data_IF_707950938260
#
_entry.id   IF_707950938260
#
_cell.length_a   1.000
_cell.length_b   1.000
_cell.length_c   1.000
_cell.angle_alpha   90.00
_cell.angle_beta   90.00
_cell.angle_gamma   90.00
#
_symmetry.space_group_name_H-M   'P 1'
#
loop_
_entity.id
_entity.type
_entity.pdbx_description
1 polymer ?
#
# COMPACT_ATOMS: atom_id res chain seq x y z
N UNK A 1 -74.18 -9.60 -8.25
CA UNK A 1 -73.34 -8.63 -9.33
C UNK A 1 -73.19 -7.47 -7.83
N UNK A 2 -72.17 -7.46 -7.32
CA UNK A 2 -71.41 -6.32 -6.53
C UNK A 2 -69.83 -6.45 -6.58
N UNK A 3 -69.04 -5.12 -7.15
CA UNK A 3 -67.55 -5.29 -7.72
C UNK A 3 -67.01 -5.40 -6.56
N UNK A 4 -65.99 -6.11 -6.80
CA UNK A 4 -64.56 -5.96 -5.93
C UNK A 4 -63.49 -4.65 -6.05
N UNK A 5 -63.56 -4.54 -4.93
CA UNK A 5 -62.11 -3.55 -5.32
C UNK A 5 -60.81 -4.01 -4.73
N UNK A 6 -60.08 -3.87 -5.30
CA UNK A 6 -58.86 -4.32 -5.12
C UNK A 6 -58.09 -3.60 -3.93
N UNK A 7 -57.66 -4.00 -3.17
CA UNK A 7 -56.28 -3.37 -2.53
C UNK A 7 -54.78 -3.25 -2.98
N UNK A 8 -54.79 -2.19 -3.48
CA UNK A 8 -53.61 -1.98 -3.65
C UNK A 8 -52.51 -1.73 -3.03
N UNK A 9 -51.56 -2.78 -2.76
CA UNK A 9 -50.54 -2.70 -1.49
C UNK A 9 -49.57 -2.18 -2.30
N UNK A 10 -48.98 -1.11 -1.23
CA UNK A 10 -47.48 -0.43 -1.77
C UNK A 10 -46.43 -0.90 -2.61
N UNK A 11 -45.91 -1.44 -3.44
CA UNK A 11 -44.56 -2.09 -4.02
C UNK A 11 -43.55 -0.98 -3.76
N UNK A 12 -42.79 -1.59 -2.50
CA UNK A 12 -41.87 -1.56 -1.44
C UNK A 12 -40.66 -1.37 -2.87
N UNK A 13 -39.69 -0.38 -3.40
CA UNK A 13 -39.09 -0.17 -4.30
C UNK A 13 -38.05 -0.79 -3.21
N UNK A 14 -37.05 -1.80 -3.46
CA UNK A 14 -36.11 -2.41 -3.10
C UNK A 14 -35.06 -1.65 -3.66
N UNK A 15 -34.23 -1.32 -3.11
CA UNK A 15 -33.09 -0.35 -3.54
C UNK A 15 -31.97 -1.14 -4.35
N UNK A 16 -31.67 -0.54 -5.72
CA UNK A 16 -31.19 -1.32 -6.61
C UNK A 16 -30.23 -1.71 -6.44
N UNK A 17 -29.41 -2.93 -6.16
CA UNK A 17 -28.00 -3.38 -6.26
C UNK A 17 -27.14 -3.18 -6.86
N UNK A 18 -26.24 -1.74 -6.25
CA UNK A 18 -25.17 -1.63 -7.10
C UNK A 18 -24.59 -2.31 -7.84
N UNK A 19 -24.82 -2.58 -8.98
CA UNK A 19 -24.10 -3.77 -10.31
C UNK A 19 -22.72 -3.23 -9.86
N UNK A 20 -21.99 -4.36 -9.59
CA UNK A 20 -20.52 -4.71 -9.14
C UNK A 20 -19.49 -3.09 -9.18
N UNK A 21 -18.89 -2.59 -8.82
CA UNK A 21 -18.05 -1.43 -9.08
C UNK A 21 -17.10 -2.13 -8.96
N UNK A 22 -16.91 -2.02 -10.43
CA UNK A 22 -15.20 -2.38 -11.39
C UNK A 22 -14.10 -1.35 -10.34
N UNK A 23 -13.29 -2.43 -9.73
CA UNK A 23 -12.04 -1.76 -9.06
C UNK A 23 -11.60 -0.42 -9.81
N UNK A 24 -11.56 1.09 -9.35
CA UNK A 24 -11.12 1.96 -10.43
C UNK A 24 -9.33 1.44 -10.61
N UNK A 25 -9.10 1.72 -11.50
CA UNK A 25 -7.84 1.98 -12.52
C UNK A 25 -6.76 2.08 -11.54
N UNK A 26 -7.01 3.02 -10.96
CA UNK A 26 -5.87 3.82 -9.74
C UNK A 26 -5.66 2.47 -8.60
N UNK A 27 -7.14 1.72 -8.21
CA UNK A 27 -6.58 0.50 -7.52
C UNK A 27 -6.06 -0.41 -7.44
N UNK A 28 -6.64 -1.12 -9.37
CA UNK A 28 -6.28 -2.64 -9.78
C UNK A 28 -4.66 -1.85 -9.71
N UNK A 29 -3.73 -0.71 -10.42
CA UNK A 29 -2.58 -0.44 -10.48
C UNK A 29 -1.88 -0.58 -9.13
N UNK A 30 -2.25 0.13 -8.01
CA UNK A 30 -1.52 -0.26 -6.50
C UNK A 30 -1.69 -1.74 -6.32
N UNK A 31 -2.49 -2.75 -6.01
CA UNK A 31 -2.90 -3.74 -6.22
C UNK A 31 -1.44 -4.72 -6.97
N UNK A 32 -1.40 -4.47 -8.25
CA UNK A 32 -0.54 -5.00 -8.95
C UNK A 32 0.72 -4.87 -8.41
N UNK A 33 1.16 -3.46 -7.96
CA UNK A 33 2.25 -2.88 -7.61
C UNK A 33 2.35 -3.38 -6.31
N UNK A 34 1.78 -4.01 -5.34
CA UNK A 34 2.16 -4.48 -4.29
C UNK A 34 1.90 -5.50 -4.46
N UNK A 35 1.21 -6.59 -5.07
CA UNK A 35 1.50 -7.78 -5.69
C UNK A 35 3.48 -8.19 -6.22
N UNK A 36 3.36 -7.09 -6.67
CA UNK A 36 4.96 -7.27 -7.27
C UNK A 36 6.19 -7.22 -6.11
N UNK A 37 5.53 -6.12 -4.92
CA UNK A 37 6.66 -6.10 -4.03
C UNK A 37 6.70 -7.18 -3.29
N UNK A 38 5.23 -8.07 -2.98
CA UNK A 38 5.22 -9.07 -2.20
C UNK A 38 5.64 -10.64 -2.53
N UNK A 39 6.01 -10.36 -4.24
CA UNK A 39 6.90 -11.66 -5.23
C UNK A 39 8.17 -11.01 -5.50
N UNK A 40 8.84 -10.53 -5.19
CA UNK A 40 9.92 -9.29 -5.24
C UNK A 40 10.35 -9.18 -4.35
N UNK A 41 11.51 -9.96 -3.32
CA UNK A 41 11.72 -9.09 -2.23
C UNK A 41 12.98 -8.55 -2.45
N UNK A 42 13.70 -8.85 -3.63
CA UNK A 42 15.16 -8.44 -3.94
C UNK A 42 15.13 -6.94 -4.49
N UNK A 43 13.54 -6.12 -4.71
CA UNK A 43 13.34 -5.14 -4.74
C UNK A 43 13.80 -4.01 -3.94
N UNK A 44 14.19 -4.20 -2.49
CA UNK A 44 14.83 -3.82 -0.75
C UNK A 44 16.48 -4.25 -0.92
N UNK A 45 17.13 -3.58 -2.16
CA UNK A 45 18.36 -4.34 -2.49
C UNK A 45 19.29 -3.11 -2.34
N UNK A 46 20.61 -2.91 -2.20
CA UNK A 46 21.66 -1.94 -1.81
C UNK A 46 21.28 -0.67 -3.14
N UNK A 47 21.10 -1.10 -4.12
CA UNK A 47 20.47 0.12 -5.01
C UNK A 47 20.05 0.95 -4.47
N UNK A 48 18.79 0.51 -3.87
CA UNK A 48 17.65 1.32 -3.77
C UNK A 48 18.41 2.59 -2.67
N UNK A 49 19.74 2.21 -2.00
CA UNK A 49 20.20 3.65 -0.89
C UNK A 49 20.25 5.06 -2.05
N UNK A 50 20.52 4.87 -3.01
CA UNK A 50 20.84 6.07 -4.60
C UNK A 50 19.18 6.53 -4.52
N UNK A 51 17.91 5.84 -4.40
CA UNK A 51 16.83 6.32 -4.79
C UNK A 51 16.52 7.58 -3.86
N UNK A 52 16.76 7.25 -2.61
CA UNK A 52 16.44 8.27 -1.73
C UNK A 52 17.60 8.63 -0.96
N UNK A 53 19.16 9.54 -1.40
CA UNK A 53 19.73 9.56 -0.60
C UNK A 53 19.74 10.26 0.80
N UNK A 54 18.91 11.00 0.86
CA UNK A 54 18.55 11.37 2.70
C UNK A 54 17.72 11.05 3.13
N UNK A 55 16.75 10.64 3.03
CA UNK A 55 16.15 8.96 3.88
C UNK A 55 17.21 8.10 4.24
N UNK A 56 17.79 7.74 3.69
CA UNK A 56 19.13 6.46 3.51
C UNK A 56 20.00 7.01 4.74
N UNK A 57 20.31 8.71 4.73
CA UNK A 57 21.50 8.73 5.87
C UNK A 57 20.46 8.87 7.16
N UNK A 58 19.12 9.35 6.89
CA UNK A 58 18.67 10.08 8.24
C UNK A 58 18.38 8.50 9.07
N UNK A 59 17.77 7.87 8.29
CA UNK A 59 17.50 6.16 8.94
C UNK A 59 18.23 5.12 9.34
N UNK A 60 18.99 5.02 8.02
CA UNK A 60 20.08 3.91 7.87
C UNK A 60 21.49 4.53 8.27
N UNK A 61 21.93 5.36 7.79
CA UNK A 61 23.48 5.58 8.08
C UNK A 61 23.76 6.67 9.59
N UNK A 62 22.98 7.06 9.96
CA UNK A 62 22.68 7.58 11.12
C UNK A 62 23.16 6.40 12.46
N UNK A 63 22.76 5.14 12.22
CA UNK A 63 23.25 3.70 13.26
C UNK A 63 24.04 2.85 12.94
N UNK A 64 24.67 3.18 11.37
CA UNK A 64 26.11 2.93 11.22
C UNK A 64 27.08 3.15 11.93
N UNK A 65 27.44 2.30 12.76
CA UNK A 65 29.03 2.20 13.36
C UNK A 65 30.63 2.78 12.41
N UNK A 66 31.10 3.35 13.44
CA UNK A 66 32.26 3.40 11.86
C UNK A 66 33.05 2.79 11.25
N UNK A 67 32.96 1.54 12.08
CA UNK A 67 33.53 0.44 11.63
C UNK A 67 32.64 -0.28 10.33
N UNK A 68 31.22 -0.08 10.69
CA UNK A 68 30.55 -0.76 8.97
C UNK A 68 30.58 0.22 7.81
N UNK A 69 30.56 1.67 8.19
CA UNK A 69 30.69 2.75 7.38
C UNK A 69 32.59 2.57 6.72
N UNK A 70 33.45 2.05 7.28
CA UNK A 70 35.01 1.69 6.80
C UNK A 70 34.55 0.87 5.55
N UNK A 71 33.90 -0.82 6.03
CA UNK A 71 33.75 -1.69 5.92
C UNK A 71 32.95 -1.51 4.48
N UNK A 72 32.01 -0.28 4.31
CA UNK A 72 30.90 -0.48 3.21
C UNK A 72 31.56 0.87 2.13
N UNK A 73 32.55 1.66 2.63
CA UNK A 73 33.80 2.54 1.84
C UNK A 73 34.82 2.02 1.14
N UNK A 74 34.69 0.81 2.30
CA UNK A 74 35.67 -0.13 1.55
C UNK A 74 35.53 -1.16 0.36
N UNK A 75 34.18 -1.45 0.44
CA UNK A 75 33.52 -2.18 -0.74
C UNK A 75 33.19 -1.25 -1.56
N UNK A 76 32.27 -0.16 -1.76
CA UNK A 76 32.44 0.98 -2.75
C UNK A 76 33.33 1.87 -3.26
N UNK A 77 34.38 1.59 -2.74
CA UNK A 77 35.83 2.19 -3.02
C UNK A 77 35.48 3.74 -2.92
N UNK A 78 36.64 4.71 -3.50
CA UNK A 78 36.44 5.81 -3.73
C UNK A 78 35.62 6.40 -3.96
N UNK A 79 35.45 5.94 -5.39
CA UNK A 79 34.83 6.99 -6.28
C UNK A 79 33.28 6.21 -5.61
N UNK A 80 32.63 5.41 -5.39
CA UNK A 80 32.03 5.21 -5.01
C UNK A 80 31.50 6.35 -3.89
N UNK A 81 32.46 6.32 -2.91
CA UNK A 81 31.99 7.18 -1.39
C UNK A 81 31.61 8.57 -2.18
N UNK A 82 32.39 9.07 -3.14
CA UNK A 82 31.79 10.42 -3.81
C UNK A 82 31.40 10.93 -4.45
N UNK A 83 30.78 9.66 -5.42
CA UNK A 83 29.19 9.86 -6.21
C UNK A 83 28.05 9.78 -4.60
N UNK A 84 28.35 8.67 -3.94
CA UNK A 84 27.44 9.08 -2.99
C UNK A 84 27.06 10.44 -1.89
N UNK A 85 28.11 10.82 -1.47
CA UNK A 85 28.29 12.44 -0.90
C UNK A 85 27.95 13.58 -2.27
N UNK A 86 28.57 13.12 -3.53
CA UNK A 86 27.46 14.19 -4.46
C UNK A 86 26.38 13.84 -4.89
N UNK A 87 25.38 12.76 -4.77
CA UNK A 87 24.42 12.72 -4.84
C UNK A 87 23.42 13.15 -3.61
N UNK A 88 24.00 12.91 -2.93
CA UNK A 88 23.80 13.37 -1.36
C UNK A 88 23.35 15.06 -1.72
N UNK A 89 24.19 15.33 -2.04
CA UNK A 89 24.60 16.97 -1.84
C UNK A 89 23.46 17.63 -2.77
N UNK A 90 23.28 17.07 -3.93
CA UNK A 90 22.47 17.77 -4.98
C UNK A 90 20.81 17.12 -4.47
N UNK A 91 20.83 16.21 -4.03
CA UNK A 91 18.83 16.05 -2.93
C UNK A 91 18.81 16.83 -2.57
N UNK A 92 19.69 17.40 -1.64
CA UNK A 92 19.50 18.27 -0.31
C UNK A 92 19.42 19.68 -0.74
N UNK A 93 19.81 19.84 -2.19
CA UNK A 93 19.87 21.60 -3.06
C UNK A 93 18.06 21.12 -3.30
N UNK A 94 18.07 19.66 -3.94
CA UNK A 94 16.92 19.92 -4.74
C UNK A 94 15.65 19.62 -3.52
N UNK A 95 15.90 19.56 -2.63
CA UNK A 95 14.66 19.14 -1.84
C UNK A 95 14.73 20.51 -1.00
N UNK A 96 15.49 21.73 -1.23
CA UNK A 96 15.38 22.94 -0.52
C UNK A 96 14.42 23.88 -1.80
N UNK A 97 14.54 23.40 -3.10
CA UNK A 97 14.15 23.67 -4.30
C UNK A 97 12.58 23.62 -4.21
N UNK A 98 12.57 22.11 -4.62
CA UNK A 98 11.09 21.91 -5.07
C UNK A 98 11.20 21.06 -3.43
N UNK A 99 10.50 21.19 -2.14
CA UNK A 99 10.32 20.40 -1.34
C UNK A 99 9.32 19.58 -1.78
N UNK A 100 9.04 18.51 -1.61
CA UNK A 100 8.12 17.48 -1.80
C UNK A 100 7.69 17.19 -0.59
N UNK A 101 6.03 17.37 -0.56
CA UNK A 101 4.78 17.40 0.21
C UNK A 101 4.47 15.88 0.55
N UNK A 102 4.90 14.67 -0.04
CA UNK A 102 5.12 13.83 0.18
C UNK A 102 6.31 12.79 0.74
N UNK A 103 7.48 13.37 0.93
CA UNK A 103 8.89 13.45 1.84
C UNK A 103 8.56 13.61 3.45
N UNK A 104 8.79 12.39 3.90
CA UNK A 104 8.92 12.07 5.95
C UNK A 104 9.56 13.66 6.17
N UNK A 105 11.01 13.70 5.38
CA UNK A 105 11.58 14.52 5.42
C UNK A 105 11.22 15.82 4.94
N UNK A 106 11.19 17.21 5.67
CA UNK A 106 11.23 18.79 5.17
C UNK A 106 12.57 19.34 5.37
N UNK A 107 13.14 20.07 4.19
CA UNK A 107 14.46 21.03 4.52
C UNK A 107 13.89 21.98 4.46
N UNK A 108 14.72 22.61 5.12
CA UNK A 108 14.77 24.35 5.16
C UNK A 108 16.29 25.32 5.19
N UNK A 109 15.98 26.57 5.16
CA UNK A 109 17.55 26.94 5.43
C UNK A 109 16.87 27.89 6.03
N UNK A 110 17.70 27.21 7.10
CA UNK A 110 17.99 28.20 8.56
C UNK A 110 18.85 29.58 8.88
N UNK A 111 18.62 30.66 9.14
CA UNK A 111 18.66 31.88 9.46
C UNK A 111 20.34 32.42 8.56
N UNK A 112 20.84 30.98 8.95
CA UNK A 112 22.48 30.94 9.05
C UNK A 112 22.97 30.48 7.46
N UNK A 113 22.03 30.07 6.87
CA UNK A 113 22.06 29.11 5.09
C UNK A 113 22.76 27.67 5.63
N UNK A 114 22.22 27.43 7.14
CA UNK A 114 22.35 26.14 7.52
C UNK A 114 21.04 25.27 6.83
N UNK A 115 21.32 24.05 6.34
CA UNK A 115 19.74 23.07 5.83
C UNK A 115 19.73 22.29 7.35
N UNK A 116 18.68 22.79 7.35
CA UNK A 116 17.82 21.92 9.01
C UNK A 116 17.16 21.58 8.03
N UNK A 117 16.75 20.06 8.39
CA UNK A 117 15.72 18.89 8.29
C UNK A 117 14.65 19.56 9.41
N UNK A 118 13.55 19.72 9.09
CA UNK A 118 12.25 20.16 10.14
C UNK A 118 11.85 18.36 10.08
N UNK A 119 12.08 17.98 11.32
CA UNK A 119 11.18 16.79 11.87
C UNK A 119 9.99 16.86 12.09
N UNK A 120 9.04 16.84 11.33
CA UNK A 120 7.40 16.89 11.51
C UNK A 120 7.14 15.85 12.91
N UNK A 121 8.07 14.57 13.09
CA UNK A 121 8.07 13.64 14.11
C UNK A 121 8.98 12.27 13.76
N UNK A 122 9.41 11.97 14.80
CA UNK A 122 10.51 10.96 15.13
C UNK A 122 11.67 10.39 14.21
N UNK A 123 13.11 10.94 15.24
CA UNK A 123 14.19 10.44 14.77
C UNK A 123 14.12 8.87 15.45
N UNK A 124 14.10 7.63 14.53
CA UNK A 124 14.02 6.59 14.82
C UNK A 124 14.89 6.00 16.52
N UNK A 125 14.36 5.35 17.40
CA UNK A 125 15.11 5.02 18.07
C UNK A 125 16.16 4.24 18.41
N UNK A 126 16.22 3.00 17.18
CA UNK A 126 16.92 1.92 16.85
C UNK A 126 17.13 2.05 15.34
N UNK A 127 18.32 0.80 14.73
CA UNK A 127 18.14 0.30 14.33
C UNK A 127 17.43 -0.07 12.80
N UNK A 128 16.52 -0.86 13.70
CA UNK A 128 15.69 -1.70 13.38
C UNK A 128 14.43 -0.94 12.98
N UNK A 129 14.12 -0.43 13.93
CA UNK A 129 13.24 1.10 13.57
C UNK A 129 13.22 1.80 12.34
N UNK A 130 14.62 2.26 12.15
CA UNK A 130 14.77 3.12 11.64
C UNK A 130 14.51 1.96 9.80
N UNK A 131 15.14 0.73 9.90
CA UNK A 131 15.00 -0.23 8.57
C UNK A 131 13.84 -0.60 8.29
N UNK A 132 13.06 -0.84 9.42
CA UNK A 132 11.62 -0.49 9.11
C UNK A 132 10.56 0.56 8.54
N UNK A 133 10.83 1.83 8.90
CA UNK A 133 10.84 3.08 8.30
C UNK A 133 10.78 3.08 6.47
N UNK A 134 12.93 2.99 6.91
CA UNK A 134 12.77 3.03 5.35
C UNK A 134 12.64 2.20 4.37
N UNK A 135 12.41 1.14 4.98
CA UNK A 135 11.44 -0.07 3.92
C UNK A 135 9.90 0.14 3.56
N UNK A 136 9.69 0.66 4.48
CA UNK A 136 7.92 1.20 4.36
C UNK A 136 7.99 2.74 3.22
N UNK A 137 8.82 3.47 3.59
CA UNK A 137 8.54 4.68 2.69
C UNK A 137 9.04 4.59 1.34
N UNK A 138 10.10 3.28 1.20
CA UNK A 138 10.30 2.88 0.03
C UNK A 138 9.36 2.44 -0.34
N UNK A 139 8.72 1.31 -0.03
CA UNK A 139 7.15 0.23 -0.43
C UNK A 139 6.35 1.63 -0.83
N UNK A 140 6.38 2.58 0.05
CA UNK A 140 5.01 3.85 -0.57
C UNK A 140 5.28 4.47 -1.76
N UNK A 141 6.44 5.01 -1.95
CA UNK A 141 7.21 5.68 -3.04
C UNK A 141 7.13 4.63 -4.29
N UNK A 142 7.12 3.44 -4.10
CA UNK A 142 6.94 2.15 -5.10
C UNK A 142 5.66 2.31 -5.78
N UNK A 143 4.76 2.21 -4.62
CA UNK A 143 3.29 1.90 -5.01
C UNK A 143 2.82 3.26 -5.16
N UNK A 144 3.10 4.61 -5.15
CA UNK A 144 2.98 5.78 -5.99
C UNK A 144 3.06 5.90 -7.03
N UNK A 145 4.34 5.61 -7.35
CA UNK A 145 4.79 5.88 -9.34
C UNK A 145 5.86 5.95 -8.88
N UNK A 146 6.73 6.78 -7.92
CA UNK A 146 7.67 7.40 -7.81
C UNK A 146 9.04 7.07 -7.88
N UNK A 147 8.92 6.21 -8.23
CA UNK A 147 10.39 5.44 -8.46
C UNK A 147 10.89 5.28 -9.79
N UNK A 148 11.73 6.67 -10.33
CA UNK A 148 11.87 6.84 -11.52
C UNK A 148 13.09 5.73 -12.18
N UNK A 149 13.39 5.18 -11.48
CA UNK A 149 14.69 3.74 -12.12
C UNK A 149 13.94 2.28 -12.26
N UNK A 150 12.34 2.74 -12.12
CA UNK A 150 11.42 1.18 -12.42
C UNK A 150 10.93 1.74 -13.42
N UNK A 151 10.86 0.49 -14.36
CA UNK A 151 9.72 0.49 -15.25
C UNK A 151 8.49 -0.32 -14.80
N UNK A 152 7.02 1.12 -14.35
CA UNK A 152 6.02 0.75 -14.11
C UNK A 152 5.08 0.22 -15.09
N UNK A 153 5.31 -0.18 -16.26
CA UNK A 153 4.83 -0.54 -17.60
C UNK A 153 4.63 -2.04 -17.15
N UNK A 154 5.60 -2.63 -16.78
CA UNK A 154 5.65 -4.28 -16.85
C UNK A 154 4.98 -4.84 -15.70
N UNK A 155 4.64 -3.91 -14.74
CA UNK A 155 3.45 -4.11 -13.79
C UNK A 155 2.45 -3.55 -13.59
N UNK A 156 2.26 -2.80 -13.82
CA UNK A 156 0.66 -1.78 -14.48
C UNK A 156 -0.15 -1.99 -15.17
N UNK A 157 0.42 -2.43 -16.19
CA UNK A 157 -0.11 -3.10 -17.76
C UNK A 157 -0.29 -5.05 -17.50
N UNK A 158 0.59 -5.54 -16.74
CA UNK A 158 0.25 -7.10 -16.67
C UNK A 158 -0.38 -7.83 -15.54
N UNK A 159 -1.59 -8.46 -16.36
CA UNK A 159 -2.68 -9.65 -15.53
C UNK A 159 -2.05 -10.22 -14.76
N UNK A 160 -0.75 -10.54 -14.78
CA UNK A 160 -0.16 -11.55 -14.14
C UNK A 160 0.47 -11.50 -12.43
N UNK A 161 -0.24 -10.07 -12.25
CA UNK A 161 -0.26 -9.42 -10.79
C UNK A 161 -1.83 -8.55 -10.52
N UNK A 162 -2.87 -9.50 -11.70
CA UNK A 162 -4.30 -9.40 -10.96
C UNK A 162 -4.31 -10.69 -9.89
N UNK A 163 -4.85 -10.09 -8.84
CA UNK A 163 -5.68 -11.31 -7.88
C UNK A 163 -6.36 -11.77 -8.45
N UNK A 164 -6.37 -12.71 -8.69
CA UNK A 164 -7.01 -13.23 -9.60
C UNK A 164 -8.14 -14.25 -8.53
N UNK A 165 -7.30 -14.59 -7.72
CA UNK A 165 -7.61 -15.23 -6.31
C UNK A 165 -8.66 -14.79 -5.65
N UNK A 166 -8.38 -13.34 -5.06
CA UNK A 166 -9.24 -12.04 -4.44
C UNK A 166 -10.53 -12.14 -5.29
N UNK A 167 -10.36 -11.87 -6.96
CA UNK A 167 -11.31 -11.74 -8.04
C UNK A 167 -12.14 -13.10 -7.75
N UNK A 168 -12.01 -13.83 -7.76
CA UNK A 168 -12.73 -15.28 -7.82
C UNK A 168 -13.13 -15.33 -6.32
N UNK A 169 -12.58 -14.98 -4.96
CA UNK A 169 -13.35 -15.12 -3.49
C UNK A 169 -14.29 -14.45 -3.67
N UNK A 170 -14.20 -12.51 -4.22
CA UNK A 170 -15.16 -11.55 -4.14
C UNK A 170 -16.38 -11.79 -5.11
N UNK A 171 -16.16 -13.03 -6.23
CA UNK A 171 -17.20 -13.51 -6.76
C UNK A 171 -18.23 -14.28 -5.95
N UNK A 172 -17.47 -15.14 -5.58
CA UNK A 172 -17.80 -16.35 -4.64
C UNK A 172 -18.39 -15.73 -3.25
N UNK A 173 -18.08 -14.89 -2.63
CA UNK A 173 -19.02 -14.06 -1.44
C UNK A 173 -20.40 -13.21 -2.28
N UNK A 174 -20.17 -12.74 -3.54
CA UNK A 174 -21.20 -12.25 -4.35
C UNK A 174 -22.37 -13.23 -4.46
N UNK A 175 -22.21 -14.56 -5.07
CA UNK A 175 -22.75 -16.02 -5.13
C UNK A 175 -23.98 -16.00 -3.55
N UNK A 176 -22.64 -16.41 -2.90
CA UNK A 176 -23.45 -16.22 -1.61
C UNK A 176 -24.31 -15.51 -0.76
N UNK A 177 -24.11 -14.00 -1.02
CA UNK A 177 -24.94 -12.95 -0.45
C UNK A 177 -26.66 -13.07 -0.93
N UNK A 178 -26.02 -13.90 -2.71
CA UNK A 178 -27.58 -13.94 -3.03
C UNK A 178 -28.51 -15.03 -2.79
N UNK A 179 -27.46 -16.39 -2.69
CA UNK A 179 -28.20 -17.11 -2.01
C UNK A 179 -28.82 -16.98 -0.51
N UNK A 180 -29.89 -17.47 0.23
CA UNK A 180 -30.51 -17.52 1.40
C UNK A 180 -30.09 -19.13 2.01
N UNK A 181 -30.07 -19.12 3.47
CA UNK A 181 -29.23 -20.42 4.02
C UNK A 181 -30.62 -21.22 4.10
N UNK A 182 -30.88 -22.35 3.60
CA UNK A 182 -31.83 -22.91 3.42
C UNK A 182 -31.13 -24.40 4.40
N UNK A 183 -31.97 -24.51 5.68
CA UNK A 183 -31.91 -25.72 6.66
C UNK A 183 -32.50 -26.74 5.88
N UNK A 184 -31.92 -28.10 5.88
CA UNK A 184 -32.98 -29.52 5.51
C UNK A 184 -32.63 -29.79 6.75
N UNK A 185 -33.95 -30.72 7.00
CA UNK A 185 -33.65 -31.81 7.83
C UNK A 185 -33.10 -32.82 7.24
N UNK A 186 -32.92 -34.28 8.37
CA UNK A 186 -32.45 -35.16 7.95
C UNK A 186 -33.01 -36.37 6.74
N UNK A 187 -34.78 -35.70 6.67
CA UNK A 187 -35.39 -36.06 5.87
C UNK A 187 -35.42 -35.91 4.33
N UNK A 188 -34.52 -34.63 3.89
CA UNK A 188 -34.77 -34.00 2.91
C UNK A 188 -35.79 -32.37 2.34
N UNK A 189 -36.89 -32.32 3.88
CA UNK A 189 -37.45 -31.44 3.99
C UNK A 189 -37.23 -30.01 4.71
N UNK A 190 -37.70 -29.10 4.04
CA UNK A 190 -37.43 -27.39 4.64
C UNK A 190 -38.50 -27.77 6.09
N UNK A 191 -37.40 -26.86 7.08
CA UNK A 191 -38.44 -26.93 8.31
C UNK A 191 -39.70 -25.76 8.32
N UNK A 192 -40.76 -26.43 8.50
CA UNK A 192 -41.70 -25.29 8.75
C UNK A 192 -42.26 -24.84 9.53
N UNK A 193 -42.27 -23.69 10.08
CA UNK A 193 -41.92 -22.65 11.37
C UNK A 193 -42.87 -23.45 12.28
N UNK A 194 -41.76 -23.54 13.64
CA UNK A 194 -42.06 -23.84 15.00
C UNK A 194 -41.22 -22.56 15.41
N UNK A 195 -41.83 -20.93 15.41
CA UNK A 195 -41.12 -20.05 16.22
C UNK A 195 -40.44 -21.18 18.03
N UNK A 196 -39.58 -20.70 18.42
CA UNK A 196 -38.41 -21.89 19.40
C UNK A 196 -39.21 -20.96 20.99
N UNK A 197 -40.33 -21.27 21.33
CA UNK A 197 -40.52 -21.19 22.49
C UNK A 197 -40.28 -22.45 23.47
N UNK A 198 -39.16 -22.80 23.91
CA UNK A 198 -38.93 -23.87 24.42
C UNK A 198 -39.53 -23.18 26.33
N UNK A 199 -40.47 -23.90 26.79
CA UNK A 199 -41.05 -23.96 28.05
C UNK A 199 -40.18 -24.57 28.95
N UNK A 200 -39.86 -24.12 29.87
CA UNK A 200 -39.35 -25.12 30.79
C UNK A 200 -39.67 -25.76 31.74
#
# INVERSE_FOLDING_TARGET
MEPSELNTAPKESRPTSKSGSQTPQRIRVKNRRKRYLDLQPDYFNASLELADPLMYDRLIRRFQTAAEREAEGRSKGYSGVLEADLLRSEAKLEALAHPDPNSTFQYKRGPGGEIMAEEKDDVPLNKDEGMRRWRWEMEMRFLRGDDTDFDYDSVDKSEVYDDLTEEERERQDEYFKEEQPTFLLEDGKRPEGETGIQDF
#
